data_IF_295963247246
#
_entry.id   IF_295963247246
#
_cell.length_a   1.000
_cell.length_b   1.000
_cell.length_c   1.000
_cell.angle_alpha   90.00
_cell.angle_beta   90.00
_cell.angle_gamma   90.00
#
_symmetry.space_group_name_H-M   'P 1'
#
loop_
_entity.id
_entity.type
_entity.pdbx_description
1 polymer ?
#
# COMPACT_ATOMS: atom_id res chain seq x y z
N UNK A 1 58.20 23.06 -35.51
CA UNK A 1 56.82 23.56 -34.82
C UNK A 1 56.20 22.42 -34.90
N UNK A 2 55.67 21.78 -33.59
CA UNK A 2 54.82 20.58 -34.01
C UNK A 2 53.64 21.54 -32.83
N UNK A 3 52.36 21.42 -33.20
CA UNK A 3 51.10 22.54 -32.53
C UNK A 3 50.50 20.94 -32.12
N UNK A 4 50.25 20.95 -31.11
CA UNK A 4 49.60 20.11 -30.22
C UNK A 4 47.88 20.70 -29.96
N UNK A 5 47.04 20.05 -30.42
CA UNK A 5 45.78 19.91 -30.37
C UNK A 5 45.25 19.55 -29.05
N UNK A 6 44.99 19.79 -27.80
CA UNK A 6 44.56 19.55 -26.74
C UNK A 6 43.10 19.23 -26.78
N UNK A 7 42.82 18.31 -26.97
CA UNK A 7 41.19 17.86 -26.69
C UNK A 7 40.13 17.90 -25.53
N UNK A 8 39.76 18.77 -24.73
CA UNK A 8 39.30 18.89 -23.63
C UNK A 8 37.61 17.70 -23.83
N UNK A 9 37.97 16.36 -22.92
CA UNK A 9 36.70 16.07 -23.14
C UNK A 9 35.66 16.45 -22.10
N UNK A 10 34.70 16.95 -21.83
CA UNK A 10 34.07 17.43 -21.41
C UNK A 10 33.57 16.69 -20.82
N UNK A 11 33.05 15.77 -19.76
CA UNK A 11 32.78 14.80 -19.15
C UNK A 11 31.44 15.55 -18.12
N UNK A 12 30.09 15.09 -19.33
CA UNK A 12 29.05 15.43 -18.70
C UNK A 12 28.55 14.49 -17.54
N UNK A 13 29.27 14.63 -16.18
CA UNK A 13 28.60 14.03 -15.06
C UNK A 13 26.79 14.43 -14.61
N UNK A 14 26.66 13.14 -15.71
CA UNK A 14 25.26 12.55 -15.38
C UNK A 14 25.08 12.24 -13.85
N UNK A 15 24.87 13.88 -13.10
CA UNK A 15 24.51 13.38 -11.26
C UNK A 15 22.80 12.41 -11.38
N UNK A 16 23.17 11.05 -11.29
CA UNK A 16 21.69 10.52 -10.67
C UNK A 16 21.61 10.68 -9.45
N UNK A 17 20.49 11.81 -9.64
CA UNK A 17 19.33 12.11 -8.49
C UNK A 17 18.66 10.62 -7.67
N UNK A 18 19.81 10.27 -7.21
CA UNK A 18 18.96 9.66 -6.51
C UNK A 18 18.04 9.52 -5.70
N UNK A 19 16.69 10.17 -6.31
CA UNK A 19 15.69 10.72 -5.11
C UNK A 19 15.67 10.15 -4.28
N UNK A 20 15.50 10.51 -2.87
CA UNK A 20 15.61 10.20 -1.55
C UNK A 20 13.90 9.80 -1.87
N UNK A 21 13.48 8.21 -1.32
CA UNK A 21 12.53 7.32 -2.23
C UNK A 21 11.16 7.83 -1.19
N UNK A 22 10.46 8.91 -1.45
CA UNK A 22 9.66 9.70 -0.51
C UNK A 22 9.00 7.95 -0.10
N UNK A 23 9.17 7.78 1.01
CA UNK A 23 8.48 6.54 2.43
C UNK A 23 6.85 6.50 2.07
N UNK A 24 6.55 6.24 0.81
CA UNK A 24 5.17 6.21 0.58
C UNK A 24 4.50 4.74 0.36
N UNK A 25 2.68 4.54 0.25
CA UNK A 25 1.88 4.11 0.07
C UNK A 25 1.76 4.21 -1.83
N UNK A 26 2.02 3.46 -2.71
CA UNK A 26 1.90 3.33 -3.87
C UNK A 26 0.57 2.92 -3.82
N UNK A 27 -0.56 3.72 -5.08
CA UNK A 27 -1.91 2.74 -5.67
C UNK A 27 -1.89 3.34 -6.66
N UNK A 28 -2.06 2.23 -7.74
CA UNK A 28 -1.92 1.89 -9.13
C UNK A 28 -3.07 0.75 -9.64
N UNK A 29 -2.67 0.90 -11.03
CA UNK A 29 -3.84 -0.26 -11.78
C UNK A 29 -5.06 0.51 -12.37
N UNK A 30 -6.03 -0.46 -12.12
CA UNK A 30 -7.03 0.54 -12.60
C UNK A 30 -7.94 1.31 -11.61
N UNK A 31 -7.40 2.25 -11.58
CA UNK A 31 -7.83 3.33 -10.59
C UNK A 31 -7.92 4.60 -11.08
N UNK A 32 -8.74 5.64 -10.90
CA UNK A 32 -9.06 6.93 -11.78
C UNK A 32 -7.98 7.85 -11.17
N UNK A 33 -7.54 7.44 -10.40
CA UNK A 33 -6.14 8.48 -9.92
C UNK A 33 -5.28 7.39 -8.92
N UNK A 34 -3.76 7.58 -9.45
CA UNK A 34 -2.82 7.05 -9.35
C UNK A 34 -2.27 7.94 -7.71
N UNK A 35 -2.12 7.31 -6.98
CA UNK A 35 -1.56 7.71 -5.67
C UNK A 35 -0.23 7.57 -5.29
N UNK A 36 0.59 8.46 -4.60
CA UNK A 36 1.63 8.31 -3.42
C UNK A 36 1.58 8.80 -2.40
N UNK A 37 1.07 7.98 -1.24
CA UNK A 37 0.29 8.64 -0.19
C UNK A 37 1.43 8.49 0.86
N UNK A 38 1.83 10.26 1.59
CA UNK A 38 2.57 9.68 2.01
C UNK A 38 2.08 9.65 3.79
N UNK A 39 2.97 9.30 4.69
CA UNK A 39 2.16 9.29 5.77
C UNK A 39 1.29 10.43 6.66
N UNK A 40 2.06 11.68 6.12
CA UNK A 40 0.88 12.63 6.24
C UNK A 40 -0.41 12.94 5.73
N UNK A 41 -0.34 12.06 4.68
CA UNK A 41 -1.64 11.72 4.01
C UNK A 41 -2.67 11.08 4.31
N UNK A 42 -1.87 9.50 5.07
CA UNK A 42 -2.56 8.24 5.65
C UNK A 42 -3.23 9.08 7.07
N UNK A 43 -2.38 9.81 7.48
CA UNK A 43 -2.68 10.99 9.04
C UNK A 43 -3.92 11.57 8.65
N UNK A 44 -4.41 12.19 7.73
CA UNK A 44 -5.37 13.14 7.15
C UNK A 44 -6.53 12.18 6.79
N UNK A 45 -6.74 10.72 6.77
CA UNK A 45 -7.66 10.38 6.20
C UNK A 45 -8.22 9.40 7.45
N UNK A 46 -9.48 9.26 7.28
CA UNK A 46 -10.30 8.53 8.43
C UNK A 46 -9.39 7.33 9.05
N UNK A 47 -9.44 7.89 10.06
CA UNK A 47 -8.45 6.58 11.04
C UNK A 47 -9.36 5.60 11.58
N UNK A 48 -8.88 4.30 11.42
CA UNK A 48 -9.47 3.65 12.58
C UNK A 48 -8.74 2.49 13.75
N UNK A 49 -8.88 2.34 14.90
CA UNK A 49 -8.12 1.13 16.11
C UNK A 49 -8.85 -0.63 15.64
N UNK A 50 -7.99 -1.35 15.13
CA UNK A 50 -8.37 -2.85 15.38
C UNK A 50 -7.87 -3.59 16.42
N UNK A 51 -8.03 -4.28 16.72
CA UNK A 51 -7.09 -5.58 17.50
C UNK A 51 -7.10 -6.67 17.24
N UNK A 52 -5.62 -7.19 17.02
CA UNK A 52 -5.66 -8.28 16.39
C UNK A 52 -4.84 -9.07 16.67
N UNK A 53 -4.87 -11.05 17.01
CA UNK A 53 -4.04 -11.48 17.62
C UNK A 53 -3.19 -11.98 16.62
N UNK A 54 -1.34 -11.64 17.24
CA UNK A 54 -0.36 -12.48 15.98
C UNK A 54 -0.07 -13.58 17.27
N UNK A 55 0.42 -13.99 16.11
CA UNK A 55 1.13 -15.62 16.10
C UNK A 55 1.82 -16.10 17.45
N UNK A 56 2.39 -15.17 18.33
CA UNK A 56 2.98 -15.53 20.06
C UNK A 56 1.61 -15.36 20.96
N UNK A 57 0.41 -15.47 20.14
CA UNK A 57 -1.18 -15.49 21.23
C UNK A 57 -1.57 -14.04 21.41
N UNK A 58 -0.41 -12.79 21.34
CA UNK A 58 -0.63 -11.77 21.90
C UNK A 58 -1.79 -10.66 21.24
N UNK A 59 -2.47 -10.31 22.16
CA UNK A 59 -3.48 -9.11 21.68
C UNK A 59 -3.08 -7.74 21.54
N UNK A 60 -2.53 -7.04 20.13
CA UNK A 60 -2.52 -6.02 19.71
C UNK A 60 -3.35 -5.09 19.24
N UNK A 61 -3.34 -3.49 19.48
CA UNK A 61 -3.79 -2.74 18.81
C UNK A 61 -3.19 -2.40 17.79
N UNK A 62 -3.53 -2.36 16.40
CA UNK A 62 -3.26 -1.35 15.31
C UNK A 62 -4.17 -0.19 15.10
N UNK A 63 -3.54 0.49 14.75
CA UNK A 63 -4.08 1.95 14.33
C UNK A 63 -3.57 2.27 12.66
N UNK A 64 -4.86 2.82 11.77
CA UNK A 64 -4.41 2.94 10.46
C UNK A 64 -5.83 3.74 9.47
N UNK A 65 -5.44 3.10 8.42
CA UNK A 65 -6.78 3.66 7.84
C UNK A 65 -7.19 2.36 7.00
N UNK A 66 -8.80 2.25 7.34
CA UNK A 66 -9.18 0.77 6.03
C UNK A 66 -8.54 0.72 4.37
N UNK A 67 -8.40 -0.33 4.19
CA UNK A 67 -7.89 -0.54 2.89
C UNK A 67 -8.99 -0.03 1.82
N UNK A 68 -10.15 -0.05 1.83
CA UNK A 68 -11.74 0.43 1.46
C UNK A 68 -11.29 2.02 0.73
N UNK A 69 -10.82 2.51 2.00
CA UNK A 69 -10.85 4.12 2.55
C UNK A 69 -9.86 4.61 0.96
N UNK A 70 -8.65 3.88 1.31
CA UNK A 70 -7.51 4.51 0.52
C UNK A 70 -7.77 3.87 -0.87
N UNK A 71 -8.59 3.13 -1.32
CA UNK A 71 -8.68 2.00 -2.85
C UNK A 71 -10.23 3.65 -2.94
N UNK A 72 -10.88 3.74 -2.18
CA UNK A 72 -11.94 4.64 -3.05
C UNK A 72 -11.40 6.11 -2.88
N UNK A 73 -10.57 6.84 -2.09
CA UNK A 73 -9.43 8.09 -2.65
C UNK A 73 -8.88 7.71 -3.76
N UNK A 74 -8.51 7.06 -4.15
CA UNK A 74 -7.67 6.45 -5.61
C UNK A 74 -8.60 6.50 -6.88
N UNK A 75 -10.03 6.47 -6.51
CA UNK A 75 -11.03 5.89 -7.51
C UNK A 75 -11.40 4.48 -8.21
N UNK A 76 -10.83 3.50 -6.95
CA UNK A 76 -11.29 2.18 -7.28
C UNK A 76 -12.76 2.10 -7.51
N UNK A 77 -12.98 1.16 -8.28
CA UNK A 77 -14.90 0.90 -7.83
C UNK A 77 -15.41 0.21 -6.96
N UNK A 78 -15.42 0.87 -6.11
CA UNK A 78 -15.96 0.55 -4.83
C UNK A 78 -17.74 1.68 -4.73
N UNK A 79 -18.04 0.84 -3.45
CA UNK A 79 -19.32 1.83 -2.90
C UNK A 79 -20.48 1.46 -4.34
N UNK A 80 -21.33 2.55 -4.70
CA UNK A 80 -22.13 1.76 -5.62
C UNK A 80 -21.53 1.49 -7.13
N UNK A 81 -20.45 1.48 -6.82
CA UNK A 81 -19.88 0.88 -8.42
C UNK A 81 -20.03 -0.38 -8.65
N UNK A 82 -19.91 -0.83 -7.00
CA UNK A 82 -19.76 -2.35 -6.69
C UNK A 82 -20.62 -3.56 -7.19
N UNK A 83 -21.02 -3.69 -8.74
CA UNK A 83 -21.57 -4.74 -9.25
C UNK A 83 -21.14 -4.70 -10.46
N UNK A 84 -21.51 -6.40 -11.09
CA UNK A 84 -21.59 -6.85 -12.61
C UNK A 84 -19.46 -6.98 -12.56
N UNK A 85 -18.87 -6.60 -13.61
CA UNK A 85 -17.60 -6.78 -13.66
C UNK A 85 -17.01 -6.21 -12.40
N UNK A 86 -16.96 -4.90 -11.81
CA UNK A 86 -16.29 -4.70 -10.49
C UNK A 86 -16.35 -6.06 -9.46
N UNK A 87 -17.07 -6.78 -9.54
CA UNK A 87 -17.23 -8.18 -8.59
C UNK A 87 -16.26 -8.83 -8.86
N UNK A 88 -14.97 -8.87 -10.24
CA UNK A 88 -13.83 -10.00 -10.41
C UNK A 88 -13.09 -8.73 -10.21
N UNK A 89 -12.82 -7.45 -9.31
CA UNK A 89 -11.76 -7.14 -9.27
C UNK A 89 -10.75 -7.44 -8.07
N UNK A 90 -9.74 -7.51 -8.07
CA UNK A 90 -9.21 -7.27 -6.13
C UNK A 90 -8.06 -6.32 -6.61
N UNK A 91 -7.53 -6.10 -5.29
CA UNK A 91 -6.23 -5.43 -5.13
C UNK A 91 -4.95 -6.53 -4.74
N UNK A 92 -4.28 -6.28 -5.43
CA UNK A 92 -2.48 -7.26 -4.96
C UNK A 92 -2.17 -6.04 -4.29
N UNK A 93 -1.42 -6.05 -2.60
CA UNK A 93 -1.26 -5.84 -2.05
C UNK A 93 0.61 -6.39 -1.85
N UNK A 94 1.41 -5.48 -2.16
CA UNK A 94 2.76 -5.92 -2.13
C UNK A 94 3.92 -4.79 -0.80
N UNK A 95 4.59 -6.09 -0.22
CA UNK A 95 5.72 -5.99 0.68
C UNK A 95 7.15 -5.41 -0.41
N UNK A 96 7.41 -4.77 0.12
CA UNK A 96 9.45 -4.34 0.03
C UNK A 96 10.44 -5.69 -0.23
N UNK A 97 9.73 -6.45 0.66
CA UNK A 97 10.53 -7.91 0.17
C UNK A 97 10.04 -9.19 -0.63
N UNK A 98 8.67 -8.71 -1.60
CA UNK A 98 8.95 -9.12 -2.75
C UNK A 98 7.18 -10.20 -2.45
N UNK A 99 6.68 -10.10 -0.83
CA UNK A 99 5.43 -10.75 -0.41
C UNK A 99 4.59 -9.97 -0.99
N UNK A 100 3.38 -10.87 -1.93
CA UNK A 100 2.44 -10.46 -2.10
C UNK A 100 0.94 -11.33 -1.60
N UNK A 101 0.29 -10.40 -1.55
CA UNK A 101 -1.37 -10.95 -1.54
C UNK A 101 -2.42 -10.32 -2.11
N UNK A 102 -3.41 -11.00 -2.34
CA UNK A 102 -4.64 -10.47 -3.02
C UNK A 102 -6.29 -10.45 -1.91
N UNK A 103 -6.51 -9.38 -2.10
CA UNK A 103 -7.88 -8.87 -1.69
C UNK A 103 -8.72 -8.78 -2.93
N UNK A 104 -10.21 -9.76 -2.75
CA UNK A 104 -11.11 -9.13 -3.61
C UNK A 104 -11.85 -7.85 -3.21
N UNK A 105 -11.87 -7.14 -4.58
CA UNK A 105 -12.72 -5.79 -3.86
C UNK A 105 -14.61 -5.63 -3.22
N UNK A 106 -14.34 -7.06 -3.76
CA UNK A 106 -15.66 -7.39 -3.34
C UNK A 106 -15.87 -7.68 -1.41
N UNK A 107 -15.04 -8.66 -0.53
CA UNK A 107 -14.85 -8.79 0.09
C UNK A 107 -14.82 -7.50 1.14
N UNK A 108 -14.06 -6.49 0.37
CA UNK A 108 -13.85 -4.99 1.48
C UNK A 108 -15.35 -4.46 1.36
N UNK A 109 -16.41 -4.39 1.13
CA UNK A 109 -17.88 -4.16 0.42
C UNK A 109 -18.38 -4.10 2.02
N UNK A 110 -19.41 -3.66 2.14
CA UNK A 110 -20.06 -3.68 3.53
C UNK A 110 -21.20 -4.26 3.36
N UNK A 111 -21.66 -4.24 1.83
CA UNK A 111 -22.90 -4.92 1.00
C UNK A 111 -22.63 -6.49 1.00
N UNK A 112 -21.36 -7.00 0.62
CA UNK A 112 -20.84 -8.27 0.40
C UNK A 112 -19.94 -9.26 1.54
N UNK A 113 -18.72 -8.78 1.78
CA UNK A 113 -17.99 -9.55 3.07
C UNK A 113 -17.56 -8.81 4.15
N UNK A 114 -17.57 -7.44 3.72
CA UNK A 114 -17.58 -6.17 5.27
C UNK A 114 -16.35 -6.74 5.84
N UNK A 115 -14.90 -7.12 5.11
CA UNK A 115 -13.81 -7.64 5.95
C UNK A 115 -13.15 -6.54 5.87
N UNK A 116 -12.71 -5.92 7.63
CA UNK A 116 -12.21 -5.18 8.07
C UNK A 116 -10.42 -5.58 7.68
N UNK A 117 -10.13 -4.73 6.38
CA UNK A 117 -8.75 -5.10 6.30
C UNK A 117 -8.14 -3.42 6.41
N UNK A 118 -7.03 -3.50 7.57
CA UNK A 118 -6.66 -2.22 7.93
C UNK A 118 -5.31 -2.05 7.22
N UNK A 119 -4.82 -0.78 7.14
CA UNK A 119 -3.37 -0.40 6.49
C UNK A 119 -2.59 0.57 7.67
N UNK A 120 -2.28 -0.28 8.80
CA UNK A 120 -1.87 -0.06 9.72
C UNK A 120 -0.38 0.86 9.58
N UNK A 121 0.02 2.09 10.55
CA UNK A 121 1.26 2.32 10.77
C UNK A 121 1.87 2.91 12.31
N UNK A 122 1.00 2.30 12.93
CA UNK A 122 1.01 2.21 14.46
C UNK A 122 1.09 1.26 15.34
N UNK A 123 1.08 0.44 16.52
CA UNK A 123 1.21 -0.72 17.20
C UNK A 123 1.46 0.05 18.45
N UNK A 124 0.15 -0.75 19.35
CA UNK A 124 0.22 -0.31 21.01
C UNK A 124 0.24 1.58 20.88
N UNK A 125 -0.16 2.35 19.85
CA UNK A 125 0.12 3.74 19.89
C UNK A 125 1.42 3.85 19.55
N UNK A 126 2.37 3.13 19.39
CA UNK A 126 3.72 3.92 18.76
C UNK A 126 3.82 3.68 17.11
N UNK A 127 4.76 4.63 16.20
CA UNK A 127 4.91 3.91 14.83
C UNK A 127 5.72 2.49 14.59
N UNK A 128 4.70 2.07 13.20
CA UNK A 128 5.69 0.48 13.28
C UNK A 128 7.14 0.77 12.19
N UNK A 129 8.07 0.19 12.66
CA UNK A 129 9.47 0.25 12.65
C UNK A 129 9.81 -1.18 11.86
N UNK A 130 11.01 -1.25 11.55
CA UNK A 130 11.97 -2.06 11.42
C UNK A 130 11.21 -3.41 10.33
N UNK A 131 11.16 -4.22 10.88
CA UNK A 131 10.68 -5.34 9.39
C UNK A 131 8.60 -5.76 9.93
N UNK A 132 8.37 -4.79 10.45
CA UNK A 132 6.95 -4.49 10.51
C UNK A 132 6.03 -3.01 10.15
N UNK A 133 7.51 -1.98 9.50
CA UNK A 133 6.70 -1.03 9.16
C UNK A 133 7.86 -0.41 7.69
N UNK A 134 7.20 0.60 7.58
CA UNK A 134 6.13 1.94 8.19
C UNK A 134 4.77 0.87 8.09
N UNK A 135 4.61 0.76 7.35
CA UNK A 135 3.05 0.24 6.90
C UNK A 135 2.85 -0.96 7.00
N UNK A 136 1.53 -1.83 7.34
CA UNK A 136 1.54 -2.65 7.57
C UNK A 136 -0.24 -2.97 7.13
N UNK A 137 -0.39 -4.15 6.59
CA UNK A 137 -2.04 -4.83 6.32
C UNK A 137 -1.80 -5.71 7.56
N UNK A 138 -3.53 -5.17 8.20
CA UNK A 138 -3.93 -6.27 9.37
C UNK A 138 -4.79 -6.39 9.22
N UNK A 139 -5.65 -7.94 9.01
CA UNK A 139 -6.99 -8.50 8.79
C UNK A 139 -7.27 -9.11 9.90
N UNK A 140 -7.74 -8.79 10.86
CA UNK A 140 -8.03 -9.14 12.64
C UNK A 140 -8.69 -9.98 12.74
N UNK A 141 -9.79 -10.69 11.43
CA UNK A 141 -10.84 -11.50 11.51
C UNK A 141 -10.04 -12.72 11.06
N UNK A 142 -8.92 -12.68 10.12
CA UNK A 142 -8.16 -13.95 9.97
C UNK A 142 -7.75 -15.05 10.94
N UNK A 143 -7.79 -16.36 11.01
CA UNK A 143 -7.44 -16.70 11.59
C UNK A 143 -5.57 -17.29 12.05
N UNK A 144 -5.01 -16.97 10.55
CA UNK A 144 -3.99 -16.62 10.34
C UNK A 144 -3.49 -15.58 10.05
N UNK A 145 -1.87 -15.13 10.33
CA UNK A 145 -1.76 -14.02 10.10
C UNK A 145 -1.55 -13.40 8.64
N UNK A 146 -1.14 -15.11 7.75
CA UNK A 146 -0.81 -14.67 6.21
C UNK A 146 -0.76 -13.54 5.39
N UNK A 147 -2.22 -12.67 5.69
CA UNK A 147 -2.43 -11.71 4.64
C UNK A 147 -2.40 -10.75 5.32
N UNK A 148 -1.75 -10.23 6.87
CA UNK A 148 -1.08 -9.61 7.40
C UNK A 148 0.17 -8.52 6.73
N UNK A 149 0.20 -8.51 5.66
CA UNK A 149 1.58 -7.86 4.44
C UNK A 149 2.05 -6.78 5.69
N UNK A 150 3.62 -7.25 6.16
CA UNK A 150 4.34 -6.79 6.68
C UNK A 150 5.33 -5.46 5.55
N UNK A 151 5.81 -4.38 6.23
CA UNK A 151 6.05 -3.82 5.18
C UNK A 151 5.85 -3.11 3.85
N UNK A 152 4.49 -3.27 3.96
CA UNK A 152 3.97 -2.87 2.45
C UNK A 152 3.84 -1.33 1.64
N UNK A 153 4.33 -1.46 0.55
CA UNK A 153 4.91 -0.83 -0.27
C UNK A 153 4.42 0.14 -1.33
N UNK A 154 3.31 -1.27 -2.15
CA UNK A 154 1.83 -0.42 -3.03
C UNK A 154 0.84 -1.44 -3.15
N UNK A 155 -0.25 -1.02 -3.69
CA UNK A 155 -1.15 -1.49 -3.77
C UNK A 155 -1.55 -1.55 -4.95
N UNK A 156 -1.99 -3.03 -5.96
CA UNK A 156 -2.63 -2.51 -7.12
C UNK A 156 -3.89 -2.90 -7.49
N UNK A 157 -4.65 -2.13 -8.08
CA UNK A 157 -6.40 -2.48 -8.60
C UNK A 157 -6.28 -3.08 -9.82
N UNK A 158 -6.77 -4.35 -9.71
CA UNK A 158 -6.77 -5.05 -11.20
C UNK A 158 -8.85 -5.16 -11.50
N UNK A 159 -8.83 -5.08 -12.36
CA UNK A 159 -10.12 -5.41 -12.99
C UNK A 159 -10.02 -6.47 -14.04
N UNK A 160 -10.36 -7.46 -13.50
CA UNK A 160 -10.15 -8.56 -14.66
C UNK A 160 -11.15 -8.38 -15.85
N UNK A 161 -10.84 -8.07 -17.48
CA UNK A 161 -11.35 -8.00 -18.19
C UNK A 161 -11.33 -9.24 -19.22
N UNK A 162 -12.45 -9.33 -19.67
CA UNK A 162 -12.85 -10.92 -20.79
C UNK A 162 -12.59 -10.22 -22.09
#
# INVERSE_FOLDING_TARGET
MVTALAVALCGAAYAQDAGKAVAGLSVTGDVTSRLMLTAEDLAKMPRQAVTAKEESGATVQYEGVLLREILKRAGAPVDAEMRGKALAGYVLAKARDGYQVVFSLAELEPDYGNQLVLVADKRDGAPLTGNLGPLRIVCPNDKKGARSVRMLESLEVVQLRK
#
